data_IF_701380790995
#
_entry.id   IF_701380790995
#
_cell.length_a   1.000
_cell.length_b   1.000
_cell.length_c   1.000
_cell.angle_alpha   90.00
_cell.angle_beta   90.00
_cell.angle_gamma   90.00
#
_symmetry.space_group_name_H-M   'P 1'
#
loop_
_entity.id
_entity.type
_entity.pdbx_description
1 polymer ?
#
# COMPACT_ATOMS: atom_id res chain seq x y z
N UNK A 1 13.14 -43.11 60.55
CA UNK A 1 12.68 -43.07 58.98
C UNK A 1 11.98 -42.21 58.82
N UNK A 2 12.95 -40.75 58.05
CA UNK A 2 11.93 -39.15 57.38
C UNK A 2 12.12 -39.38 56.24
N UNK A 3 10.62 -39.50 55.53
CA UNK A 3 10.92 -39.24 53.87
C UNK A 3 10.62 -37.56 54.02
N UNK A 4 11.29 -36.56 53.38
CA UNK A 4 11.54 -35.72 52.90
C UNK A 4 10.76 -35.63 51.44
N UNK A 5 9.74 -35.03 50.94
CA UNK A 5 9.21 -35.39 49.81
C UNK A 5 9.11 -34.02 48.95
N UNK A 6 10.16 -33.92 47.84
CA UNK A 6 10.83 -32.55 47.46
C UNK A 6 10.00 -32.43 46.31
N UNK A 7 8.82 -31.38 46.37
CA UNK A 7 8.05 -30.86 45.20
C UNK A 7 8.88 -30.48 44.43
N UNK A 8 9.27 -30.70 43.35
CA UNK A 8 10.01 -29.58 41.99
C UNK A 8 8.81 -29.06 40.90
N UNK A 9 8.76 -27.89 41.24
CA UNK A 9 7.46 -26.86 40.74
C UNK A 9 8.72 -26.24 39.58
N UNK A 10 8.51 -26.65 38.59
CA UNK A 10 8.79 -26.27 37.27
C UNK A 10 7.64 -25.22 36.60
N UNK A 11 8.29 -24.52 36.90
CA UNK A 11 7.98 -22.87 36.02
C UNK A 11 7.99 -22.75 35.10
N UNK A 12 7.74 -23.57 33.74
CA UNK A 12 7.93 -23.05 32.16
C UNK A 12 7.27 -21.84 32.27
N UNK A 13 8.58 -20.74 32.53
CA UNK A 13 8.29 -19.72 31.96
C UNK A 13 7.61 -19.40 30.28
N UNK A 14 6.55 -19.59 29.33
CA UNK A 14 6.78 -18.99 27.93
C UNK A 14 7.12 -17.90 28.26
N UNK A 15 8.17 -17.83 27.48
CA UNK A 15 8.71 -16.03 27.11
C UNK A 15 7.62 -16.21 25.68
N UNK A 16 6.32 -15.76 26.04
CA UNK A 16 5.98 -15.38 25.01
C UNK A 16 6.55 -13.75 24.01
N UNK A 17 7.49 -14.23 23.00
CA UNK A 17 7.66 -13.21 21.54
C UNK A 17 6.66 -13.20 21.30
N UNK A 18 6.19 -11.23 21.94
CA UNK A 18 5.41 -10.79 21.46
C UNK A 18 6.05 -10.07 19.80
N UNK A 19 5.79 -10.77 19.08
CA UNK A 19 5.74 -10.51 17.53
C UNK A 19 5.56 -8.61 17.37
N UNK A 20 6.75 -8.05 17.44
CA UNK A 20 6.24 -6.46 17.42
C UNK A 20 5.50 -6.30 15.79
N UNK A 21 4.26 -5.67 15.98
CA UNK A 21 3.42 -4.96 14.83
C UNK A 21 4.27 -3.50 14.44
N UNK A 22 4.66 -3.67 13.90
CA UNK A 22 5.42 -2.24 13.32
C UNK A 22 5.82 -1.61 12.08
N UNK A 23 5.70 -0.55 10.94
CA UNK A 23 6.20 -0.23 10.06
C UNK A 23 7.03 1.13 10.28
N UNK A 24 8.18 0.63 9.11
CA UNK A 24 8.97 2.05 8.91
C UNK A 24 9.43 1.84 7.31
N UNK A 25 9.64 3.42 6.86
CA UNK A 25 10.11 3.94 5.33
C UNK A 25 11.58 3.43 5.74
N UNK A 26 12.14 2.46 4.20
CA UNK A 26 13.21 2.33 4.17
C UNK A 26 14.01 3.16 3.48
N UNK A 27 15.18 3.61 3.95
CA UNK A 27 16.30 4.29 3.32
C UNK A 27 16.83 3.56 1.63
N UNK A 28 17.33 4.20 1.08
CA UNK A 28 18.29 3.70 0.03
C UNK A 28 19.40 2.74 0.31
N UNK A 29 19.80 2.58 1.49
CA UNK A 29 20.95 1.96 1.43
C UNK A 29 20.35 0.79 2.25
N UNK A 30 19.39 0.74 2.72
CA UNK A 30 18.05 -0.20 3.38
C UNK A 30 17.82 -1.26 2.19
N UNK A 31 17.16 -0.72 1.04
CA UNK A 31 16.74 -1.23 -0.03
C UNK A 31 18.10 -1.87 -1.13
N UNK A 32 19.37 -1.25 -0.58
CA UNK A 32 20.32 -1.79 -1.92
C UNK A 32 20.80 -3.15 -0.79
N UNK A 33 20.95 -3.07 0.05
CA UNK A 33 21.40 -3.94 1.49
C UNK A 33 21.10 -5.06 1.23
N UNK A 34 18.90 -5.21 0.99
CA UNK A 34 17.99 -5.86 1.23
C UNK A 34 17.96 -6.62 -0.21
N UNK A 35 18.39 -5.99 -1.32
CA UNK A 35 18.65 -6.25 -2.65
C UNK A 35 17.07 -6.15 -3.28
N UNK A 36 16.40 -4.94 -2.80
CA UNK A 36 14.46 -5.08 -3.44
C UNK A 36 15.06 -4.47 -4.46
N UNK A 37 15.34 -4.18 -5.05
CA UNK A 37 15.78 -3.61 -6.43
C UNK A 37 15.68 -4.58 -7.67
N UNK A 38 15.82 -6.24 -7.21
CA UNK A 38 15.65 -7.06 -8.36
C UNK A 38 13.76 -7.82 -8.11
N UNK A 39 12.85 -6.97 -6.95
CA UNK A 39 11.50 -7.22 -6.68
C UNK A 39 11.22 -6.84 -8.33
N UNK A 40 11.43 -5.52 -8.48
CA UNK A 40 10.43 -4.16 -9.59
C UNK A 40 11.42 -4.08 -10.95
N UNK A 41 10.57 -4.08 -12.04
CA UNK A 41 11.69 -4.05 -12.90
C UNK A 41 11.32 -1.71 -13.41
N UNK A 42 11.38 -1.69 -12.00
CA UNK A 42 10.74 0.07 -12.51
C UNK A 42 11.99 0.60 -11.43
N UNK A 43 12.71 1.76 -11.61
CA UNK A 43 13.16 2.44 -10.22
C UNK A 43 11.79 2.28 -8.93
N UNK A 44 12.44 2.12 -7.85
CA UNK A 44 12.16 2.11 -6.85
C UNK A 44 12.00 3.31 -5.78
N UNK A 45 10.87 4.46 -6.10
CA UNK A 45 10.21 5.80 -5.47
C UNK A 45 10.36 5.13 -4.26
N UNK A 46 9.50 4.41 -3.66
CA UNK A 46 9.79 4.26 -1.92
C UNK A 46 9.53 3.05 -1.83
N UNK A 47 9.94 2.20 -0.66
CA UNK A 47 9.98 0.98 -0.24
C UNK A 47 9.55 1.20 1.68
N UNK A 48 8.72 0.02 1.89
CA UNK A 48 8.38 0.07 3.41
C UNK A 48 8.33 -0.95 4.12
N UNK A 49 8.86 -1.01 5.29
CA UNK A 49 9.02 -2.73 5.78
C UNK A 49 7.91 -2.69 6.90
N UNK A 50 7.18 -4.00 6.84
CA UNK A 50 6.09 -3.83 7.79
C UNK A 50 5.98 -5.49 8.33
N UNK A 51 5.90 -5.46 9.66
CA UNK A 51 5.58 -7.05 10.53
C UNK A 51 4.29 -6.65 10.82
N UNK A 52 4.07 -8.07 10.55
CA UNK A 52 2.54 -8.53 11.44
C UNK A 52 2.55 -10.23 11.78
N UNK A 53 1.48 -10.92 12.02
CA UNK A 53 1.28 -11.86 13.03
C UNK A 53 2.13 -12.95 11.69
N UNK A 54 1.91 -12.73 10.26
CA UNK A 54 1.80 -13.34 9.01
C UNK A 54 3.61 -13.65 8.84
N UNK A 55 4.30 -12.39 9.45
CA UNK A 55 5.77 -12.18 9.09
C UNK A 55 6.09 -11.03 8.68
N UNK A 56 7.46 -10.71 8.18
CA UNK A 56 7.80 -9.57 7.64
C UNK A 56 7.66 -9.18 6.75
N UNK A 57 7.16 -8.15 6.23
CA UNK A 57 7.13 -8.26 4.64
C UNK A 57 8.20 -6.74 4.31
N UNK A 58 8.03 -6.80 2.66
CA UNK A 58 8.46 -5.57 2.19
C UNK A 58 7.65 -4.83 1.02
N UNK A 59 7.13 -3.78 0.93
CA UNK A 59 6.33 -3.10 0.56
C UNK A 59 7.12 -2.32 -0.76
N UNK A 60 7.24 -2.26 -1.95
CA UNK A 60 8.12 -1.69 -2.80
C UNK A 60 7.33 -1.46 -3.63
N UNK A 61 7.25 0.35 -3.86
CA UNK A 61 6.57 0.79 -5.06
C UNK A 61 7.47 1.83 -5.87
N UNK A 62 7.30 1.32 -7.10
CA UNK A 62 8.07 1.26 -8.38
C UNK A 62 7.32 2.27 -9.26
N UNK A 63 8.16 3.27 -10.32
CA UNK A 63 7.17 3.97 -11.19
C UNK A 63 8.38 3.93 -12.12
N UNK A 64 7.91 3.90 -13.25
CA UNK A 64 8.59 3.49 -14.87
C UNK A 64 8.99 5.50 -15.25
N UNK A 65 10.53 5.69 -14.97
CA UNK A 65 10.81 7.32 -15.22
C UNK A 65 11.20 7.54 -16.42
N UNK A 66 10.39 7.87 -17.69
CA UNK A 66 10.33 7.92 -18.70
C UNK A 66 11.12 9.11 -18.75
N UNK A 67 12.21 9.48 -19.23
CA UNK A 67 12.91 11.05 -19.67
C UNK A 67 12.25 11.46 -20.82
N UNK A 68 11.42 12.51 -20.48
CA UNK A 68 11.12 13.60 -21.89
C UNK A 68 11.68 15.04 -21.70
N UNK A 69 12.71 15.22 -20.76
CA UNK A 69 13.68 16.18 -21.02
C UNK A 69 14.91 15.67 -20.06
N UNK A 70 16.30 16.57 -20.35
CA UNK A 70 17.16 16.65 -19.24
C UNK A 70 16.43 16.86 -17.37
N UNK A 71 15.41 17.47 -17.73
CA UNK A 71 14.82 18.15 -16.34
C UNK A 71 13.27 17.34 -15.95
N UNK A 72 12.93 16.89 -16.63
CA UNK A 72 11.65 16.27 -17.07
C UNK A 72 11.32 14.72 -17.44
N UNK A 73 10.59 13.86 -16.12
CA UNK A 73 10.57 12.87 -16.23
C UNK A 73 9.23 12.22 -15.95
N UNK A 74 8.45 11.74 -16.91
CA UNK A 74 6.68 11.24 -16.45
C UNK A 74 7.04 9.99 -16.26
N UNK A 75 6.00 9.39 -15.79
CA UNK A 75 6.04 8.24 -15.83
C UNK A 75 4.56 7.63 -16.05
N UNK A 76 4.59 6.08 -16.76
CA UNK A 76 3.61 5.88 -17.51
C UNK A 76 2.69 4.63 -17.32
N UNK A 77 3.42 4.32 -16.40
CA UNK A 77 3.41 2.66 -15.37
C UNK A 77 3.95 2.84 -14.04
N UNK A 78 3.41 2.23 -13.50
CA UNK A 78 3.70 2.07 -11.91
C UNK A 78 3.38 0.67 -11.30
N UNK A 79 4.41 0.30 -10.49
CA UNK A 79 3.94 -0.66 -9.92
C UNK A 79 4.20 -1.37 -8.48
N UNK A 80 3.32 -1.98 -7.69
CA UNK A 80 3.79 -2.04 -5.97
C UNK A 80 3.47 -3.46 -5.80
N UNK A 81 4.37 -4.23 -5.42
CA UNK A 81 4.74 -5.61 -4.79
C UNK A 81 5.09 -5.49 -3.67
N UNK A 82 4.03 -6.77 -2.71
CA UNK A 82 5.04 -7.04 -1.36
C UNK A 82 4.99 -8.20 -1.26
N UNK A 83 6.40 -8.39 -0.74
CA UNK A 83 6.82 -9.67 -0.58
C UNK A 83 7.61 -10.22 0.75
N UNK A 84 7.55 -10.81 1.11
CA UNK A 84 8.17 -11.82 2.34
C UNK A 84 9.28 -12.56 2.20
N UNK A 85 10.56 -12.23 3.22
CA UNK A 85 11.44 -12.84 2.94
C UNK A 85 11.75 -14.28 3.17
N UNK A 86 11.70 -15.60 2.07
CA UNK A 86 11.86 -16.76 2.29
C UNK A 86 13.30 -17.33 1.89
N UNK A 87 13.77 -17.45 3.21
CA UNK A 87 14.83 -18.50 3.36
C UNK A 87 16.18 -17.56 2.19
N UNK A 88 16.67 -16.86 1.89
CA UNK A 88 17.23 -16.18 1.13
C UNK A 88 17.21 -15.96 -0.28
N UNK A 89 15.79 -15.61 -0.10
CA UNK A 89 14.63 -15.51 -1.49
C UNK A 89 13.75 -14.23 -0.85
N UNK A 90 12.93 -13.69 -1.93
CA UNK A 90 11.38 -13.08 -1.78
C UNK A 90 10.46 -13.57 -2.61
N UNK A 91 9.79 -14.13 -1.25
CA UNK A 91 7.80 -14.88 -2.06
C UNK A 91 7.04 -13.56 -1.62
N UNK A 92 6.49 -13.21 -3.49
CA UNK A 92 5.65 -12.50 -3.39
C UNK A 92 4.05 -12.80 -3.04
N UNK A 93 3.82 -11.94 -2.59
CA UNK A 93 2.31 -12.00 -1.62
C UNK A 93 1.29 -11.37 -2.44
N UNK A 94 1.70 -10.21 -3.16
CA UNK A 94 0.79 -9.67 -4.55
C UNK A 94 1.38 -8.28 -5.04
N UNK A 95 1.20 -8.22 -5.98
CA UNK A 95 1.39 -7.16 -6.95
C UNK A 95 0.13 -6.42 -7.71
N UNK A 96 0.39 -5.18 -8.18
CA UNK A 96 -0.28 -4.35 -8.50
C UNK A 96 0.44 -3.95 -9.61
N UNK A 97 -0.29 -3.72 -10.58
CA UNK A 97 0.05 -2.59 -11.85
C UNK A 97 -0.49 -2.12 -12.17
N UNK A 98 -0.31 -0.60 -12.80
CA UNK A 98 -1.60 0.27 -13.63
C UNK A 98 -0.32 1.23 -14.77
N UNK A 99 -1.45 1.31 -15.57
CA UNK A 99 -0.55 2.10 -16.85
C UNK A 99 -1.70 3.86 -17.00
N UNK A 100 -1.14 4.54 -17.79
CA UNK A 100 -1.75 5.21 -18.48
C UNK A 100 -3.09 4.90 -19.36
N UNK A 101 -4.19 5.85 -19.37
CA UNK A 101 -5.37 5.23 -20.01
C UNK A 101 -5.34 6.31 -21.10
N UNK A 102 -5.66 5.94 -22.79
CA UNK A 102 -5.43 7.14 -23.56
C UNK A 102 -6.77 7.29 -23.93
N UNK A 103 -7.65 7.98 -22.83
CA UNK A 103 -8.63 8.18 -23.41
C UNK A 103 -8.70 9.67 -23.23
N UNK A 104 -9.75 10.74 -23.64
CA UNK A 104 -9.77 12.39 -23.58
C UNK A 104 -10.71 12.62 -22.36
N UNK A 105 -9.82 13.37 -21.35
CA UNK A 105 -8.65 14.37 -21.79
C UNK A 105 -7.35 13.01 -21.44
N UNK A 106 -6.25 13.54 -22.27
CA UNK A 106 -5.19 12.56 -22.18
C UNK A 106 -4.33 11.87 -20.69
N UNK A 107 -4.09 11.21 -20.58
CA UNK A 107 -3.28 11.01 -19.25
C UNK A 107 -1.77 11.61 -20.09
N UNK A 108 -1.00 11.76 -19.08
CA UNK A 108 0.39 11.86 -19.38
C UNK A 108 1.20 11.73 -18.25
N UNK A 109 0.97 11.97 -16.59
CA UNK A 109 2.06 11.28 -15.77
C UNK A 109 0.66 10.78 -14.34
N UNK A 110 1.60 9.13 -14.08
CA UNK A 110 1.03 8.14 -13.11
C UNK A 110 2.08 8.25 -11.98
N UNK A 111 1.56 8.35 -10.39
CA UNK A 111 2.76 8.27 -9.96
C UNK A 111 1.86 7.65 -8.27
N UNK A 112 2.46 7.12 -7.42
CA UNK A 112 2.11 6.98 -5.94
C UNK A 112 2.29 8.10 -5.28
N UNK A 113 0.90 8.21 -4.43
CA UNK A 113 0.77 9.43 -3.40
C UNK A 113 1.26 8.89 -2.17
N UNK A 114 2.80 8.97 -2.08
CA UNK A 114 2.62 7.94 -1.21
C UNK A 114 2.56 8.84 0.72
N UNK A 115 2.23 10.02 0.37
CA UNK A 115 1.47 10.87 1.73
C UNK A 115 0.17 10.42 2.36
N UNK A 116 -0.11 9.49 1.33
CA UNK A 116 -1.87 8.64 1.62
C UNK A 116 -1.82 7.20 1.47
N UNK A 117 -0.33 6.59 1.29
CA UNK A 117 -0.25 5.21 1.45
C UNK A 117 -0.13 5.03 2.63
N UNK A 118 -0.24 3.76 3.62
CA UNK A 118 -0.04 3.51 4.90
C UNK A 118 -0.10 1.67 4.62
N UNK A 119 0.70 1.92 5.59
CA UNK A 119 1.56 0.09 6.31
C UNK A 119 0.90 -0.50 7.66
N UNK A 120 -0.17 0.20 8.29
CA UNK A 120 -0.79 -0.06 9.66
C UNK A 120 -2.13 -1.21 9.94
N UNK A 121 -1.82 -2.01 10.74
CA UNK A 121 -3.65 -2.23 11.56
C UNK A 121 -4.19 -1.34 11.77
N UNK A 122 -5.35 -1.41 10.68
CA UNK A 122 -6.48 -0.48 10.86
C UNK A 122 -7.55 -1.28 11.81
N UNK A 123 -7.61 -2.37 11.87
CA UNK A 123 -9.10 -3.55 12.31
C UNK A 123 -8.58 -3.79 13.53
N UNK A 124 -7.18 -3.68 13.91
CA UNK A 124 -7.02 -4.54 15.29
C UNK A 124 -6.70 -5.67 15.29
N UNK A 125 -6.60 -6.70 14.37
CA UNK A 125 -6.49 -7.88 13.85
C UNK A 125 -5.07 -8.55 14.61
N UNK A 126 -4.12 -7.98 14.43
CA UNK A 126 -2.55 -7.56 14.24
C UNK A 126 -2.01 -8.58 13.02
N UNK A 127 -3.07 -8.41 11.86
CA UNK A 127 -2.43 -8.15 10.83
C UNK A 127 -1.88 -6.57 10.16
N UNK A 128 -1.41 -6.45 9.28
CA UNK A 128 -1.00 -4.94 8.52
C UNK A 128 -2.50 -5.39 7.74
N UNK A 129 -2.95 -4.00 7.19
CA UNK A 129 -4.06 -3.54 6.24
C UNK A 129 -3.04 -2.60 5.02
N UNK A 130 -2.19 -2.82 4.27
CA UNK A 130 -1.82 -1.96 3.31
C UNK A 130 -2.96 -1.14 2.35
N UNK A 131 -2.66 0.12 2.34
CA UNK A 131 -3.44 1.23 1.56
C UNK A 131 -2.37 1.76 0.55
N UNK A 132 -2.36 1.33 -0.47
CA UNK A 132 -1.78 2.01 -1.80
C UNK A 132 -3.09 3.21 -2.36
N UNK A 133 -2.19 4.38 -2.58
CA UNK A 133 -2.96 5.38 -3.14
C UNK A 133 -1.80 6.08 -4.97
N UNK A 134 -2.58 6.07 -5.54
CA UNK A 134 -1.92 6.63 -6.61
C UNK A 134 -2.86 7.33 -7.67
N UNK A 135 -2.17 8.19 -8.20
CA UNK A 135 -3.54 9.42 -9.20
C UNK A 135 -2.55 9.22 -10.36
N UNK A 136 -3.59 9.80 -11.59
CA UNK A 136 -3.03 10.18 -12.84
C UNK A 136 -3.31 12.33 -12.99
N UNK A 137 -2.58 12.33 -14.03
CA UNK A 137 -2.99 13.84 -14.49
C UNK A 137 -2.72 13.96 -16.11
N UNK A 138 -3.57 14.65 -16.46
CA UNK A 138 -3.50 14.95 -17.85
C UNK A 138 -2.62 16.31 -18.54
N UNK A 139 -2.55 16.55 -19.88
CA UNK A 139 -1.80 17.13 -20.56
C UNK A 139 -1.86 18.78 -19.83
N UNK A 140 -3.37 19.02 -19.41
CA UNK A 140 -3.87 20.46 -18.93
C UNK A 140 -3.17 20.67 -17.22
N UNK A 141 -2.90 19.16 -16.71
CA UNK A 141 -2.06 19.60 -15.12
C UNK A 141 -3.09 18.78 -14.14
N UNK A 142 -4.48 18.67 -14.73
CA UNK A 142 -5.55 18.25 -13.79
C UNK A 142 -5.47 16.59 -13.66
N UNK A 143 -5.80 16.37 -12.18
CA UNK A 143 -6.48 15.10 -11.80
C UNK A 143 -7.11 14.53 -12.53
N UNK A 144 -6.47 13.42 -13.05
CA UNK A 144 -7.89 12.33 -14.35
C UNK A 144 -8.64 11.09 -13.21
N UNK A 145 -7.60 10.18 -12.82
CA UNK A 145 -7.81 8.95 -12.20
C UNK A 145 -7.22 9.24 -10.77
N UNK A 146 -7.84 8.51 -9.58
CA UNK A 146 -7.20 8.26 -8.47
C UNK A 146 -8.05 7.49 -8.00
N UNK A 147 -6.96 6.31 -7.44
CA UNK A 147 -7.21 4.66 -6.91
C UNK A 147 -7.11 4.58 -5.22
N UNK A 148 -7.14 4.01 -4.86
CA UNK A 148 -7.05 3.76 -3.37
C UNK A 148 -7.50 2.22 -3.17
N UNK A 149 -6.27 1.58 -2.57
CA UNK A 149 -6.45 -0.09 -2.94
C UNK A 149 -6.30 -0.41 -1.48
N UNK A 150 -7.00 -0.83 -0.99
CA UNK A 150 -6.50 -1.50 0.59
C UNK A 150 -6.42 -3.23 0.12
N UNK A 151 -5.41 -3.57 0.84
CA UNK A 151 -5.14 -5.16 0.67
C UNK A 151 -5.37 -5.48 2.32
N UNK A 152 -6.16 -6.58 2.11
CA UNK A 152 -6.91 -7.24 3.45
C UNK A 152 -6.81 -8.38 3.34
N UNK A 153 -6.15 -9.44 4.31
CA UNK A 153 -5.77 -10.96 3.82
C UNK A 153 -5.52 -10.77 2.56
N UNK A 154 -4.70 -10.55 1.75
CA UNK A 154 -3.98 -10.81 0.45
C UNK A 154 -5.17 -10.18 -0.74
N UNK A 155 -6.12 -9.76 0.01
CA UNK A 155 -6.99 -9.56 -0.93
C UNK A 155 -7.31 -8.10 -1.21
N UNK A 156 -7.29 -7.45 -2.60
CA UNK A 156 -7.53 -6.15 -3.12
C UNK A 156 -8.62 -6.09 -2.95
N UNK A 157 -9.30 -4.69 -2.39
CA UNK A 157 -10.21 -3.81 -2.61
C UNK A 157 -10.15 -2.44 -3.25
N UNK A 158 -10.60 -2.14 -4.23
CA UNK A 158 -10.42 -0.68 -5.16
C UNK A 158 -11.32 0.15 -4.71
N UNK A 159 -10.89 1.09 -4.47
CA UNK A 159 -11.90 2.71 -5.18
C UNK A 159 -10.87 2.92 -6.02
N UNK A 160 -12.26 3.10 -7.23
CA UNK A 160 -11.67 4.31 -8.56
C UNK A 160 -12.52 5.23 -8.73
N UNK A 161 -11.87 6.38 -8.81
CA UNK A 161 -12.97 7.71 -8.99
C UNK A 161 -11.64 8.03 -10.46
N UNK A 162 -12.98 8.30 -11.28
CA UNK A 162 -12.28 9.47 -12.31
C UNK A 162 -12.93 11.17 -12.26
N UNK A 163 -11.98 12.14 -12.30
CA UNK A 163 -12.41 13.40 -12.04
C UNK A 163 -12.57 14.21 -13.23
N UNK A 164 -13.31 15.08 -13.40
CA UNK A 164 -13.50 16.08 -14.33
C UNK A 164 -14.58 17.02 -14.14
N UNK A 165 -14.01 18.04 -14.83
CA UNK A 165 -15.58 19.27 -14.23
C UNK A 165 -17.17 18.84 -14.07
N UNK A 166 -17.11 18.26 -15.19
CA UNK A 166 -18.56 18.08 -15.37
C UNK A 166 -19.34 17.11 -14.64
N UNK A 167 -20.22 16.84 -13.98
CA UNK A 167 -20.72 15.60 -13.26
C UNK A 167 -21.07 14.39 -13.84
N UNK A 168 -21.27 14.42 -15.11
CA UNK A 168 -21.48 12.89 -16.43
C UNK A 168 -20.02 12.28 -16.17
N UNK A 169 -19.44 12.94 -16.50
CA UNK A 169 -18.31 12.36 -16.68
C UNK A 169 -17.22 12.21 -15.20
N UNK A 170 -17.81 12.34 -13.87
CA UNK A 170 -17.14 11.66 -13.01
C UNK A 170 -17.66 10.18 -12.19
N UNK A 171 -16.98 9.57 -11.98
CA UNK A 171 -17.20 8.56 -11.20
C UNK A 171 -16.40 8.42 -10.06
N UNK A 172 -17.31 7.61 -9.36
CA UNK A 172 -16.76 6.99 -8.31
C UNK A 172 -17.32 5.62 -8.10
N UNK A 173 -16.43 4.84 -7.91
CA UNK A 173 -16.76 2.67 -7.87
C UNK A 173 -15.69 2.37 -6.71
N UNK A 174 -16.77 1.89 -5.63
CA UNK A 174 -15.87 0.51 -4.50
C UNK A 174 -16.20 -0.61 -5.55
N UNK A 175 -15.28 -1.51 -4.96
CA UNK A 175 -14.87 -2.81 -5.42
C UNK A 175 -16.66 -3.69 -5.25
N UNK A 176 -16.79 -4.76 -6.06
CA UNK A 176 -18.30 -5.50 -5.79
C UNK A 176 -18.45 -5.71 -3.96
N UNK A 177 -16.85 -6.26 -3.59
CA UNK A 177 -17.07 -7.23 -2.60
C UNK A 177 -16.25 -5.85 -1.35
N UNK A 178 -16.64 -4.19 -1.73
CA UNK A 178 -16.12 -3.68 -0.74
C UNK A 178 -16.71 -3.69 0.64
N UNK A 179 -17.76 -4.46 0.92
CA UNK A 179 -19.15 -4.34 2.18
C UNK A 179 -18.54 -4.97 2.96
N UNK A 180 -17.48 -6.38 2.54
CA UNK A 180 -16.99 -7.53 3.31
C UNK A 180 -15.41 -6.85 4.00
N UNK A 181 -15.40 -5.87 4.00
CA UNK A 181 -14.36 -5.06 4.73
C UNK A 181 -14.93 -4.75 6.09
N UNK A 182 -13.68 -4.74 7.03
CA UNK A 182 -13.81 -4.59 8.42
C UNK A 182 -14.36 -3.05 8.89
N UNK A 183 -15.03 -2.83 9.08
CA UNK A 183 -15.87 -1.54 9.52
C UNK A 183 -14.48 -0.58 9.96
N UNK A 184 -14.02 -0.70 10.88
CA UNK A 184 -13.08 -0.06 10.92
C UNK A 184 -11.97 0.60 9.90
N UNK A 185 -11.88 -0.67 9.06
CA UNK A 185 -10.97 -0.12 7.82
C UNK A 185 -11.97 0.78 6.65
N UNK A 186 -13.24 0.56 6.40
CA UNK A 186 -13.72 1.12 6.00
C UNK A 186 -13.70 2.29 6.40
N UNK A 187 -14.29 2.47 7.68
CA UNK A 187 -14.55 4.22 8.16
C UNK A 187 -12.73 4.65 8.13
N UNK A 188 -11.69 4.54 7.93
CA UNK A 188 -10.55 4.72 7.61
C UNK A 188 -10.25 5.44 6.65
N UNK A 189 -10.51 4.45 5.52
CA UNK A 189 -10.59 4.64 3.97
C UNK A 189 -11.55 6.21 3.72
N UNK A 190 -12.69 6.39 4.44
CA UNK A 190 -14.05 7.31 3.74
C UNK A 190 -12.94 8.60 4.62
N UNK A 191 -12.30 8.00 6.18
CA UNK A 191 -11.37 9.47 6.49
C UNK A 191 -10.34 9.47 5.62
N UNK A 192 -9.88 9.15 5.24
CA UNK A 192 -8.36 9.71 3.73
C UNK A 192 -8.97 10.18 2.86
N UNK A 193 -9.90 9.33 2.10
CA UNK A 193 -11.06 10.25 1.13
C UNK A 193 -11.19 11.59 1.72
N UNK A 194 -12.02 11.74 2.52
CA UNK A 194 -11.92 13.30 3.17
C UNK A 194 -10.85 14.27 3.20
N UNK A 195 -9.84 13.57 3.56
CA UNK A 195 -8.82 14.14 3.71
C UNK A 195 -8.14 14.70 2.38
N UNK A 196 -8.07 13.71 1.41
CA UNK A 196 -7.49 13.61 -0.12
C UNK A 196 -8.50 14.50 -0.75
N UNK A 197 -9.78 14.70 -0.57
CA UNK A 197 -10.60 15.83 -1.54
C UNK A 197 -10.22 17.00 -0.87
N UNK A 198 -9.77 17.30 0.48
CA UNK A 198 -9.17 18.58 0.95
C UNK A 198 -7.79 19.43 0.10
N UNK A 199 -7.13 18.61 0.50
CA UNK A 199 -5.68 18.39 0.47
C UNK A 199 -5.26 18.51 -1.06
N UNK A 200 -6.49 17.81 -2.39
CA UNK A 200 -5.34 17.71 -3.81
C UNK A 200 -7.01 18.84 -4.18
N UNK A 201 -7.79 19.38 -3.96
CA UNK A 201 -9.00 19.98 -4.32
C UNK A 201 -9.66 18.69 -5.31
N UNK A 202 -9.94 17.43 -4.71
CA UNK A 202 -10.73 16.38 -5.64
C UNK A 202 -12.25 16.47 -5.08
N UNK A 203 -12.96 16.86 -6.47
CA UNK A 203 -14.40 16.70 -6.09
C UNK A 203 -14.64 15.42 -5.35
N UNK A 204 -14.60 14.03 -5.68
CA UNK A 204 -14.88 12.74 -5.61
C UNK A 204 -16.43 12.70 -5.40
N UNK A 205 -17.13 13.40 -5.63
CA UNK A 205 -18.97 12.88 -5.26
C UNK A 205 -19.23 11.82 -5.73
N UNK A 206 -20.52 11.65 -4.21
CA UNK A 206 -20.99 10.30 -3.97
C UNK A 206 -19.65 9.04 -3.15
N UNK A 207 -18.41 9.33 -2.83
CA UNK A 207 -17.64 8.59 -1.97
C UNK A 207 -17.55 8.35 -0.55
#
# INVERSE_FOLDING_TARGET
MKKYILILLSFYSTFTFSQKIGSSKLTKQEIHERELENITDFPIYRAFEFQDKGGVYELVLGENQKTISKKDTLNTKIQAICVINDHGGFLEKWRINDLLEDNLPKETNIWFWTKYCSTKDIDGDEYIDPIIVYGTRTEDGYIRRVKVITVYKNKKYVIRAVECDLDDCRSFKKDQNWNMLPQKIKTHVDQLLAKMRKEQDLLLKNG
#
